data_IF_097443434707
#
_entry.id   IF_097443434707
#
_cell.length_a   1.000
_cell.length_b   1.000
_cell.length_c   1.000
_cell.angle_alpha   90.00
_cell.angle_beta   90.00
_cell.angle_gamma   90.00
#
_symmetry.space_group_name_H-M   'P 1'
#
loop_
_entity.id
_entity.type
_entity.pdbx_description
1 polymer ?
#
# COMPACT_ATOMS: atom_id res chain seq x y z
N UNK A 1 13.50 -1.47 15.79
CA UNK A 1 13.87 -2.83 15.25
C UNK A 1 13.68 -4.85 15.48
N UNK A 2 13.99 -5.26 15.60
CA UNK A 2 14.09 -6.72 16.56
C UNK A 2 15.28 -7.08 15.74
N UNK A 3 15.63 -7.11 14.66
CA UNK A 3 16.51 -8.11 13.82
C UNK A 3 17.81 -6.75 13.19
N UNK A 4 17.48 -5.50 13.44
CA UNK A 4 18.73 -4.53 12.77
C UNK A 4 19.26 -4.67 11.40
N UNK A 5 18.19 -5.10 10.52
CA UNK A 5 17.77 -5.16 8.99
C UNK A 5 16.95 -4.36 8.45
N UNK A 6 17.02 -4.36 6.94
CA UNK A 6 16.45 -3.33 6.06
C UNK A 6 15.24 -4.46 5.61
N UNK A 7 14.50 -4.93 5.69
CA UNK A 7 13.00 -5.71 4.67
C UNK A 7 12.65 -4.97 3.64
N UNK A 8 12.74 -5.80 2.48
CA UNK A 8 12.05 -5.59 0.74
C UNK A 8 11.29 -6.90 1.08
N UNK A 9 9.75 -6.07 1.04
CA UNK A 9 8.68 -6.57 0.71
C UNK A 9 7.93 -7.08 -0.61
N UNK A 10 8.06 -7.86 -1.48
CA UNK A 10 7.34 -7.86 -2.90
C UNK A 10 6.50 -9.20 -3.12
N UNK A 11 6.34 -9.33 -4.50
CA UNK A 11 5.14 -10.44 -4.50
C UNK A 11 6.44 -11.23 -5.85
N UNK A 12 6.11 -12.35 -5.80
CA UNK A 12 7.11 -13.37 -6.58
C UNK A 12 6.36 -14.40 -7.46
N UNK A 13 6.61 -14.94 -8.70
CA UNK A 13 5.50 -15.76 -9.08
C UNK A 13 6.00 -17.32 -8.88
N UNK A 14 5.24 -17.89 -8.54
CA UNK A 14 5.47 -19.32 -8.03
C UNK A 14 4.00 -20.01 -8.72
N UNK A 15 4.35 -20.70 -10.25
CA UNK A 15 3.38 -21.50 -10.84
C UNK A 15 2.78 -22.77 -10.18
N UNK A 16 3.70 -23.53 -9.51
CA UNK A 16 3.34 -24.31 -8.71
C UNK A 16 2.63 -24.52 -7.56
N UNK A 17 2.16 -23.14 -7.33
CA UNK A 17 1.49 -23.29 -5.71
C UNK A 17 -0.16 -22.89 -6.32
N UNK A 18 -1.43 -23.02 -5.21
CA UNK A 18 -2.54 -22.46 -6.23
C UNK A 18 -2.73 -21.13 -5.97
N UNK A 19 -1.91 -20.43 -5.22
CA UNK A 19 -1.77 -19.04 -5.01
C UNK A 19 -0.30 -18.48 -5.97
N UNK A 20 -0.47 -18.16 -7.00
CA UNK A 20 0.37 -18.08 -7.89
C UNK A 20 1.51 -17.02 -7.58
N UNK A 21 1.01 -15.92 -6.91
CA UNK A 21 2.02 -14.80 -6.36
C UNK A 21 2.02 -15.02 -4.93
N UNK A 22 3.12 -14.68 -4.65
CA UNK A 22 4.00 -15.43 -3.21
C UNK A 22 3.76 -14.44 -2.61
N UNK A 23 3.65 -13.39 -1.38
CA UNK A 23 4.57 -12.68 -0.52
C UNK A 23 6.21 -13.16 -0.27
N UNK A 24 7.13 -12.31 -0.86
CA UNK A 24 8.13 -12.48 -0.48
C UNK A 24 9.14 -11.51 0.15
N UNK A 25 10.61 -12.04 0.70
CA UNK A 25 11.02 -10.85 1.57
C UNK A 25 12.84 -10.99 1.12
N UNK A 26 13.27 -9.89 0.84
CA UNK A 26 14.77 -10.33 1.15
C UNK A 26 15.09 -8.81 1.79
N UNK A 27 16.54 -9.65 2.38
CA UNK A 27 17.14 -8.33 3.73
C UNK A 27 18.16 -8.09 3.51
N UNK A 28 18.82 -6.83 3.84
CA UNK A 28 20.08 -6.11 4.09
C UNK A 28 20.75 -5.40 4.88
N UNK A 29 21.08 -5.41 5.03
CA UNK A 29 22.41 -4.44 6.37
C UNK A 29 22.61 -3.48 5.84
N UNK A 30 22.21 -2.63 4.30
CA UNK A 30 22.65 -1.43 3.89
C UNK A 30 21.85 -0.97 2.74
N UNK A 31 20.93 -0.20 3.02
CA UNK A 31 20.11 0.46 1.87
C UNK A 31 20.39 0.68 0.77
N UNK A 32 21.68 1.34 0.97
CA UNK A 32 22.14 2.20 -0.16
C UNK A 32 22.94 1.06 -1.08
N UNK A 33 23.45 0.13 -0.85
CA UNK A 33 23.93 -1.21 -1.59
C UNK A 33 23.05 -2.19 -2.29
N UNK A 34 22.69 -1.42 -4.15
CA UNK A 34 21.62 -2.62 -4.19
C UNK A 34 21.69 -4.26 -4.48
N UNK A 35 23.65 -4.35 -4.76
CA UNK A 35 23.80 -5.80 -4.71
C UNK A 35 23.73 -6.55 -3.42
N UNK A 36 23.76 -6.02 -2.33
CA UNK A 36 23.68 -6.45 -0.81
C UNK A 36 22.74 -7.44 -0.31
N UNK A 37 21.34 -7.36 -0.76
CA UNK A 37 19.88 -8.33 -0.52
C UNK A 37 20.14 -9.35 -0.88
N UNK A 38 19.53 -10.07 0.00
CA UNK A 38 19.99 -11.03 -0.40
C UNK A 38 18.27 -12.06 -0.87
N UNK A 39 18.71 -13.05 -1.16
CA UNK A 39 18.09 -13.93 -2.70
C UNK A 39 16.64 -14.01 -1.71
N UNK A 40 15.42 -13.97 -2.55
CA UNK A 40 14.05 -14.18 -2.19
C UNK A 40 13.58 -15.00 -1.10
N UNK A 41 13.16 -14.74 -0.04
CA UNK A 41 12.42 -15.99 0.63
C UNK A 41 11.05 -15.71 0.42
N UNK A 42 10.16 -16.77 0.73
CA UNK A 42 8.70 -16.84 0.90
C UNK A 42 8.35 -16.21 2.70
N UNK A 43 7.58 -15.90 2.63
CA UNK A 43 6.67 -15.81 4.12
C UNK A 43 6.32 -16.61 4.60
N UNK A 44 5.66 -17.58 3.12
CA UNK A 44 4.79 -18.60 3.75
C UNK A 44 5.63 -20.12 3.08
N UNK A 45 6.83 -20.22 3.48
CA UNK A 45 7.82 -21.11 2.79
C UNK A 45 7.21 -23.08 2.36
N UNK A 46 6.47 -23.19 2.98
CA UNK A 46 5.70 -24.38 2.62
C UNK A 46 4.50 -24.57 1.88
N UNK A 47 3.60 -23.72 2.57
CA UNK A 47 2.08 -24.30 1.58
C UNK A 47 1.95 -22.52 1.88
N UNK A 48 0.42 -22.42 1.16
CA UNK A 48 -0.47 -21.36 0.59
C UNK A 48 -0.97 -21.85 1.89
N UNK A 49 -1.71 -20.60 2.43
CA UNK A 49 -2.32 -20.42 3.58
C UNK A 49 -3.51 -20.50 4.00
N UNK A 50 -4.48 -21.39 4.63
CA UNK A 50 -6.11 -21.97 4.72
C UNK A 50 -6.50 -20.91 3.98
N UNK A 51 -7.37 -20.91 3.40
CA UNK A 51 -8.19 -19.60 3.60
C UNK A 51 -7.97 -18.51 2.84
N UNK A 52 -7.38 -18.47 1.94
CA UNK A 52 -6.84 -17.45 0.94
C UNK A 52 -7.50 -18.21 -0.75
N UNK A 53 -7.91 -17.23 -0.95
CA UNK A 53 -8.22 -17.90 -2.78
C UNK A 53 -8.07 -16.83 -3.50
N UNK A 54 -7.06 -15.47 -3.29
CA UNK A 54 -6.13 -14.83 -4.02
C UNK A 54 -5.67 -13.62 -3.44
N UNK A 55 -4.81 -13.31 -3.68
CA UNK A 55 -3.92 -12.33 -2.79
C UNK A 55 -3.02 -11.49 -3.87
N UNK A 56 -2.89 -9.74 -3.94
CA UNK A 56 -1.65 -9.25 -4.65
C UNK A 56 -1.47 -7.64 -3.64
N UNK A 57 -0.49 -7.40 -3.74
CA UNK A 57 0.16 -6.08 -3.50
C UNK A 57 0.68 -6.10 -1.53
N UNK A 58 1.23 -6.96 -0.84
CA UNK A 58 1.97 -7.25 0.22
C UNK A 58 2.55 -5.69 0.68
N UNK A 59 1.83 -5.67 1.82
CA UNK A 59 2.23 -4.55 2.97
C UNK A 59 2.34 -5.03 4.38
N UNK A 60 3.65 -5.17 4.80
CA UNK A 60 3.76 -5.43 5.97
C UNK A 60 4.50 -3.99 7.37
N UNK A 61 3.40 -4.05 8.35
CA UNK A 61 3.49 -3.01 9.03
C UNK A 61 3.09 -3.18 10.71
N UNK A 62 4.20 -3.10 12.03
CA UNK A 62 4.28 -3.57 12.93
C UNK A 62 3.79 -2.09 13.94
N UNK A 63 2.93 -3.09 15.22
CA UNK A 63 2.61 -2.09 16.06
C UNK A 63 3.67 -2.89 17.20
N UNK A 64 3.31 -2.22 18.81
CA UNK A 64 4.07 -3.00 19.65
C UNK A 64 4.16 -5.08 19.87
N UNK A 65 3.48 -5.70 19.40
CA UNK A 65 3.34 -6.75 19.71
C UNK A 65 3.43 -7.76 18.42
N UNK A 66 2.95 -7.11 17.17
CA UNK A 66 2.97 -7.94 16.12
C UNK A 66 3.10 -7.32 14.84
N UNK A 67 3.69 -8.06 14.22
CA UNK A 67 3.85 -7.49 12.59
C UNK A 67 2.68 -8.13 11.99
N UNK A 68 2.12 -7.43 11.07
CA UNK A 68 0.73 -7.57 10.34
C UNK A 68 0.86 -7.40 8.71
N UNK A 69 0.20 -8.21 8.21
CA UNK A 69 0.70 -8.40 6.69
C UNK A 69 -1.02 -8.44 5.81
N UNK A 70 -1.10 -7.10 5.48
CA UNK A 70 -2.21 -6.64 4.97
C UNK A 70 -1.77 -6.95 3.36
N UNK A 71 -2.86 -7.06 2.35
CA UNK A 71 -2.86 -8.06 1.03
C UNK A 71 -4.74 -7.04 0.65
N UNK A 72 -4.84 -7.25 -0.31
CA UNK A 72 -5.98 -7.14 -1.46
C UNK A 72 -6.02 -8.11 -2.28
N UNK A 73 -7.78 -8.42 -2.66
CA UNK A 73 -7.94 -9.93 -3.27
C UNK A 73 -8.90 -9.73 -4.57
N UNK A 74 -8.89 -8.08 -5.25
CA UNK A 74 -8.96 -8.00 -6.53
C UNK A 74 -10.65 -8.16 -6.62
N UNK A 75 -10.96 -8.36 -4.95
CA UNK A 75 -13.17 -8.07 -5.03
C UNK A 75 -13.58 -7.29 -4.59
N UNK A 76 -12.87 -6.55 -4.01
CA UNK A 76 -13.69 -5.33 -3.23
C UNK A 76 -13.05 -5.52 -1.69
N UNK A 77 -12.62 -6.27 -1.03
CA UNK A 77 -11.67 -7.26 -0.17
C UNK A 77 -10.07 -6.72 0.36
N UNK A 78 -9.49 -5.99 1.27
CA UNK A 78 -8.46 -5.75 1.88
C UNK A 78 -8.81 -7.05 2.78
N UNK A 79 -7.88 -7.36 3.22
CA UNK A 79 -7.55 -8.89 3.90
C UNK A 79 -6.03 -8.34 4.85
N UNK A 80 -6.24 -9.31 6.33
CA UNK A 80 -4.86 -9.26 7.10
C UNK A 80 -4.26 -10.51 7.60
N UNK A 81 -3.79 -10.39 8.17
CA UNK A 81 -2.78 -11.60 8.63
C UNK A 81 -1.88 -11.12 9.58
N UNK A 82 -1.39 -11.69 10.69
CA UNK A 82 -0.31 -11.02 11.98
C UNK A 82 0.40 -12.61 12.14
N UNK A 83 1.58 -11.74 12.84
CA UNK A 83 2.14 -13.11 13.58
C UNK A 83 2.57 -12.12 14.91
N UNK A 84 3.39 -12.62 15.67
CA UNK A 84 3.83 -11.74 16.81
C UNK A 84 5.69 -11.53 16.33
N UNK A 85 6.02 -10.49 16.76
CA UNK A 85 7.06 -9.49 16.54
C UNK A 85 8.35 -10.52 16.79
N UNK A 86 8.58 -11.18 17.68
CA UNK A 86 9.96 -12.78 17.49
C UNK A 86 9.42 -13.88 16.59
N UNK A 87 8.35 -13.82 16.24
CA UNK A 87 8.13 -15.13 15.10
C UNK A 87 8.50 -14.15 13.36
N UNK A 88 8.35 -12.91 13.63
CA UNK A 88 9.09 -12.72 12.15
C UNK A 88 9.79 -12.75 11.52
N UNK A 89 10.21 -13.09 10.43
CA UNK A 89 8.98 -12.87 8.88
C UNK A 89 8.42 -13.73 8.93
N UNK A 90 7.89 -14.85 10.10
CA UNK A 90 7.52 -16.08 9.39
C UNK A 90 6.08 -16.31 10.68
N UNK A 91 5.54 -17.06 10.39
CA UNK A 91 4.05 -17.55 11.77
C UNK A 91 3.30 -16.44 11.27
N UNK A 92 2.84 -16.09 9.68
CA UNK A 92 1.92 -15.32 9.63
C UNK A 92 0.62 -16.08 9.51
N UNK A 93 -0.41 -16.13 10.16
CA UNK A 93 -1.71 -16.73 10.14
C UNK A 93 -3.30 -15.68 10.38
N UNK A 94 -4.08 -16.30 11.07
CA UNK A 94 -5.45 -15.79 11.33
C UNK A 94 -5.95 -15.03 10.27
N UNK A 95 -6.38 -15.66 8.49
CA UNK A 95 -6.34 -14.43 7.79
C UNK A 95 -8.14 -14.39 7.93
N UNK A 96 -7.94 -12.66 8.13
CA UNK A 96 -9.32 -11.91 8.37
C UNK A 96 -9.42 -11.06 7.62
N UNK A 97 -10.59 -11.32 7.03
CA UNK A 97 -11.23 -9.60 6.45
C UNK A 97 -11.10 -8.17 7.28
N UNK A 98 -9.98 -7.26 6.62
CA UNK A 98 -10.12 -6.26 7.33
C UNK A 98 -11.16 -5.10 6.75
N UNK A 99 -11.56 -5.46 5.46
CA UNK A 99 -12.40 -4.02 4.76
C UNK A 99 -12.77 -4.81 3.59
N UNK A 100 -14.14 -4.36 3.86
CA UNK A 100 -14.92 -4.95 2.46
C UNK A 100 -15.39 -3.49 1.82
N UNK A 101 -15.13 -3.04 0.53
CA UNK A 101 -15.82 -2.05 0.28
C UNK A 101 -15.45 -1.54 -1.41
N UNK A 102 -15.60 -1.03 -1.80
CA UNK A 102 -15.70 -0.35 -3.36
C UNK A 102 -14.22 -0.11 -3.59
N UNK A 103 -13.18 -1.51 -3.76
CA UNK A 103 -11.77 -1.02 -3.17
C UNK A 103 -10.96 -1.93 -4.69
N UNK A 104 -9.88 -1.61 -5.09
CA UNK A 104 -9.41 -3.04 -6.02
C UNK A 104 -8.30 -3.35 -5.35
N UNK A 105 -7.05 -2.21 -5.27
CA UNK A 105 -6.09 -3.21 -5.03
C UNK A 105 -4.88 -2.00 -4.18
N UNK A 106 -3.67 -2.65 -4.12
CA UNK A 106 -2.47 -1.21 -4.03
C UNK A 106 -2.74 -0.84 -2.28
N UNK A 107 -3.46 -1.71 -1.32
CA UNK A 107 -3.23 -1.18 0.09
C UNK A 107 -2.06 -0.50 0.96
N UNK A 108 -2.08 0.63 1.34
CA UNK A 108 -1.05 1.05 2.38
C UNK A 108 -1.36 1.20 3.52
N UNK A 109 -1.10 0.53 4.87
CA UNK A 109 -1.48 1.08 6.39
C UNK A 109 0.09 2.12 6.69
N UNK A 110 -0.75 3.01 7.53
CA UNK A 110 0.66 3.73 7.95
C UNK A 110 -0.31 4.09 9.51
N UNK A 111 0.96 4.15 10.53
CA UNK A 111 0.61 4.93 12.14
C UNK A 111 0.78 6.55 11.86
N UNK A 112 -0.11 7.09 12.20
CA UNK A 112 -0.11 8.54 12.15
C UNK A 112 0.51 9.43 13.15
N UNK A 113 1.34 9.69 13.14
CA UNK A 113 2.45 10.91 14.28
C UNK A 113 1.23 11.69 15.04
N UNK A 114 1.72 11.40 16.34
CA UNK A 114 1.03 11.69 17.65
C UNK A 114 -0.60 11.70 17.28
N UNK A 115 -0.93 10.36 16.73
CA UNK A 115 -2.37 10.06 17.05
C UNK A 115 -2.16 8.97 17.15
N UNK A 116 -2.82 8.11 18.44
CA UNK A 116 -3.29 6.96 18.42
C UNK A 116 -3.99 6.21 17.58
N UNK A 117 -3.65 6.43 16.04
CA UNK A 117 -4.27 5.72 15.13
C UNK A 117 -3.95 5.66 14.08
N UNK A 118 -4.26 4.87 12.80
CA UNK A 118 -3.45 4.19 11.30
C UNK A 118 -4.60 4.35 10.61
N UNK A 119 -3.79 5.00 9.40
CA UNK A 119 -4.50 5.65 8.03
C UNK A 119 -4.25 4.26 6.63
N UNK A 120 -5.20 3.59 6.72
CA UNK A 120 -5.01 2.85 5.47
C UNK A 120 -5.28 3.46 3.98
N UNK A 121 -5.07 3.88 3.31
CA UNK A 121 -5.26 4.20 1.73
C UNK A 121 -5.18 2.84 0.54
N UNK A 122 -6.58 2.97 -0.13
CA UNK A 122 -6.48 1.93 -0.86
C UNK A 122 -6.93 2.31 -2.53
N UNK A 123 -6.18 1.93 -3.71
CA UNK A 123 -6.61 1.87 -4.81
C UNK A 123 -8.09 1.42 -5.45
N UNK A 124 -8.97 2.65 -5.75
CA UNK A 124 -10.09 2.00 -6.24
C UNK A 124 -10.56 2.12 -7.83
N UNK A 125 -11.22 2.21 -8.45
CA UNK A 125 -11.61 2.13 -9.73
C UNK A 125 -12.85 2.68 -9.84
N UNK A 126 -12.32 4.14 -10.84
CA UNK A 126 -13.75 4.93 -10.61
C UNK A 126 -14.60 5.43 -12.15
N UNK A 127 -15.54 6.01 -12.50
CA UNK A 127 -16.01 6.30 -13.56
C UNK A 127 -14.84 5.74 -15.01
N UNK A 128 -15.23 4.97 -15.98
CA UNK A 128 -14.35 4.52 -16.87
C UNK A 128 -13.12 4.02 -16.72
N UNK A 129 -13.22 3.70 -15.29
CA UNK A 129 -12.37 2.52 -14.80
C UNK A 129 -11.31 3.47 -14.20
N UNK A 130 -10.85 4.55 -13.98
CA UNK A 130 -9.79 5.49 -13.61
C UNK A 130 -9.45 5.11 -12.09
N UNK A 131 -8.32 5.36 -12.09
CA UNK A 131 -7.25 4.95 -10.71
C UNK A 131 -7.50 6.05 -10.06
N UNK A 132 -8.06 5.65 -8.50
CA UNK A 132 -7.86 6.78 -7.53
C UNK A 132 -7.71 6.35 -5.90
N UNK A 133 -7.62 7.08 -5.16
CA UNK A 133 -7.42 6.48 -3.91
C UNK A 133 -8.53 6.69 -2.93
N UNK A 134 -9.05 5.65 -2.31
CA UNK A 134 -9.69 6.25 -1.00
C UNK A 134 -9.26 5.58 0.52
N UNK A 135 -9.34 6.40 1.39
CA UNK A 135 -8.81 6.68 3.20
C UNK A 135 -9.58 5.83 3.67
N UNK A 136 -9.50 5.49 4.54
CA UNK A 136 -9.86 4.47 5.92
C UNK A 136 -9.28 4.83 7.25
N UNK A 137 -9.81 4.64 8.66
CA UNK A 137 -8.98 5.06 9.68
C UNK A 137 -9.52 4.10 10.44
N UNK A 138 -8.87 3.73 11.63
CA UNK A 138 -8.52 2.61 12.77
C UNK A 138 -7.67 2.88 13.84
N UNK A 139 -8.48 2.38 14.94
CA UNK A 139 -7.49 2.70 16.25
C UNK A 139 -7.06 2.14 16.55
N UNK A 140 -6.73 0.34 15.90
CA UNK A 140 -5.71 -0.29 15.95
C UNK A 140 -5.50 -1.17 14.35
N UNK A 141 -4.30 -2.10 14.20
CA UNK A 141 -4.17 -2.77 12.95
C UNK A 141 -4.86 -3.68 12.85
N UNK A 142 -5.46 -4.47 13.78
CA UNK A 142 -6.37 -5.18 13.87
C UNK A 142 -8.11 -5.12 14.09
N UNK A 143 -8.43 -3.48 14.30
CA UNK A 143 -9.31 -2.96 14.28
C UNK A 143 -10.40 -3.01 12.93
N UNK A 144 -11.58 -2.27 13.47
CA UNK A 144 -12.57 -2.38 12.36
C UNK A 144 -11.65 -0.85 11.40
N UNK A 145 -12.10 -0.61 10.28
CA UNK A 145 -11.29 0.41 9.24
C UNK A 145 -12.76 1.24 9.17
N UNK A 146 -12.81 2.82 9.27
CA UNK A 146 -14.11 3.36 9.27
C UNK A 146 -13.52 4.61 8.15
N UNK A 147 -14.62 4.77 7.34
CA UNK A 147 -14.74 5.79 6.14
C UNK A 147 -14.09 7.28 6.27
N UNK A 148 -12.86 7.54 5.72
CA UNK A 148 -12.27 9.04 5.74
C UNK A 148 -12.40 9.85 4.21
N UNK A 149 -12.36 9.12 3.33
CA UNK A 149 -12.18 9.88 2.41
C UNK A 149 -12.30 8.32 1.08
N UNK A 150 -13.59 7.83 1.20
CA UNK A 150 -14.07 6.51 -0.15
C UNK A 150 -15.32 6.76 -0.88
N UNK A 151 -15.16 7.48 -1.45
CA UNK A 151 -15.77 8.09 -2.44
C UNK A 151 -15.35 8.73 -3.68
N UNK A 152 -15.90 8.80 -5.06
CA UNK A 152 -15.24 9.17 -6.27
C UNK A 152 -14.84 10.87 -6.19
N UNK A 153 -16.38 11.25 -5.77
CA UNK A 153 -16.50 12.68 -5.33
C UNK A 153 -15.54 13.35 -4.01
N UNK A 154 -15.75 12.48 -3.26
CA UNK A 154 -14.81 13.19 -1.89
C UNK A 154 -13.49 11.62 -1.92
N UNK A 155 -12.16 11.75 -2.86
CA UNK A 155 -11.36 10.79 -2.52
C UNK A 155 -9.72 11.05 -1.84
N UNK A 156 -9.68 10.46 -1.70
CA UNK A 156 -7.91 10.53 -0.60
C UNK A 156 -7.12 11.61 -1.36
N UNK A 157 -6.86 10.59 -3.25
CA UNK A 157 -5.78 10.93 -4.11
C UNK A 157 -6.87 11.18 -5.07
N UNK A 158 -7.29 11.69 -6.00
CA UNK A 158 -8.14 11.77 -7.54
C UNK A 158 -8.21 12.91 -8.12
N UNK A 159 -8.61 12.97 -9.57
CA UNK A 159 -9.06 14.05 -10.48
C UNK A 159 -9.55 14.85 -9.47
N UNK A 160 -10.54 14.94 -8.57
CA UNK A 160 -11.30 15.75 -7.80
C UNK A 160 -10.43 16.35 -6.96
N UNK A 161 -9.29 16.31 -6.46
CA UNK A 161 -9.08 16.95 -5.74
C UNK A 161 -6.92 16.82 -5.95
N UNK A 162 -6.61 16.89 -6.66
CA UNK A 162 -5.16 16.96 -7.10
C UNK A 162 -5.26 17.85 -8.27
N UNK A 163 -4.32 18.99 -8.46
CA UNK A 163 -3.90 19.89 -9.22
C UNK A 163 -2.61 19.92 -9.79
N UNK A 164 -2.46 19.87 -10.93
CA UNK A 164 -1.36 19.73 -11.92
C UNK A 164 -0.84 21.02 -12.49
N UNK A 165 0.35 21.01 -13.41
CA UNK A 165 0.59 21.61 -14.20
C UNK A 165 0.17 21.32 -15.54
N UNK A 166 -0.60 22.56 -16.53
CA UNK A 166 -1.09 22.22 -18.10
C UNK A 166 0.48 21.99 -18.82
N UNK A 167 0.31 21.03 -19.39
CA UNK A 167 -0.81 19.85 -20.31
C UNK A 167 -0.88 18.81 -18.19
N UNK A 168 -1.30 18.49 -18.37
CA UNK A 168 -1.76 16.87 -17.01
C UNK A 168 -1.26 16.08 -18.26
N UNK A 169 -0.43 15.49 -17.42
CA UNK A 169 0.14 14.28 -16.73
C UNK A 169 -0.33 12.73 -16.59
N UNK A 170 -0.91 12.71 -15.82
CA UNK A 170 -1.98 11.95 -15.50
C UNK A 170 -3.55 12.05 -15.03
N UNK A 171 -4.31 11.25 -15.43
CA UNK A 171 -5.42 10.96 -15.17
C UNK A 171 -6.14 9.81 -14.18
N UNK A 172 -5.09 8.88 -14.22
CA UNK A 172 -5.02 7.73 -13.11
C UNK A 172 -4.23 8.18 -11.95
N UNK A 173 -4.55 7.63 -11.66
CA UNK A 173 -3.86 8.10 -10.19
C UNK A 173 -3.76 6.42 -9.57
N UNK A 174 -2.60 5.80 -9.27
CA UNK A 174 -2.83 4.62 -9.45
C UNK A 174 -1.24 4.30 -8.20
N UNK A 175 -1.34 2.77 -8.08
CA UNK A 175 -0.08 2.53 -6.76
C UNK A 175 0.80 3.09 -6.47
N UNK A 176 1.18 3.42 -4.97
CA UNK A 176 2.12 4.57 -5.09
C UNK A 176 2.06 4.64 -3.20
N UNK A 177 3.07 5.29 -2.35
CA UNK A 177 3.55 5.19 -1.36
C UNK A 177 3.70 6.43 -0.63
N UNK A 178 3.06 6.74 0.39
CA UNK A 178 3.46 8.02 1.07
C UNK A 178 4.47 7.95 1.90
N UNK A 179 5.14 9.04 1.66
CA UNK A 179 6.29 9.43 2.21
C UNK A 179 6.52 9.33 3.69
N UNK A 180 7.27 8.56 3.92
CA UNK A 180 6.81 8.39 5.84
C UNK A 180 8.27 9.11 6.88
N UNK A 181 7.75 9.27 7.79
CA UNK A 181 8.57 9.81 8.68
C UNK A 181 9.53 9.17 9.54
N UNK A 182 10.76 8.34 9.14
CA UNK A 182 11.48 7.48 9.45
C UNK A 182 11.10 6.22 8.57
N UNK A 183 12.01 5.12 8.90
CA UNK A 183 12.02 3.73 8.40
C UNK A 183 12.34 2.84 9.28
N UNK A 184 11.96 2.72 10.16
CA UNK A 184 11.26 1.33 11.04
C UNK A 184 9.69 0.45 10.42
N UNK A 185 9.78 -0.26 11.26
CA UNK A 185 8.88 -1.14 10.80
C UNK A 185 7.37 -0.42 11.42
N UNK A 186 7.40 0.73 11.68
CA UNK A 186 6.00 1.17 12.16
C UNK A 186 5.38 2.01 11.38
N UNK A 187 6.01 2.19 10.00
CA UNK A 187 5.51 2.95 9.05
C UNK A 187 4.62 4.19 9.46
N UNK A 188 5.45 4.82 9.79
CA UNK A 188 4.86 6.39 10.44
C UNK A 188 4.18 7.33 9.24
N UNK A 189 3.94 8.22 8.99
CA UNK A 189 3.38 9.63 8.18
C UNK A 189 3.08 11.07 9.10
N UNK A 190 3.36 11.80 8.93
CA UNK A 190 2.48 13.33 9.57
C UNK A 190 1.31 13.33 8.32
N UNK A 191 0.18 13.74 9.03
CA UNK A 191 -0.79 13.89 8.16
C UNK A 191 -1.20 15.35 8.23
N UNK A 192 -0.46 15.62 8.82
CA UNK A 192 0.35 17.38 8.94
C UNK A 192 1.07 17.85 7.18
N UNK A 193 1.94 16.90 6.81
CA UNK A 193 2.73 17.27 5.54
C UNK A 193 2.91 16.12 4.76
N UNK A 194 1.65 15.46 4.37
CA UNK A 194 1.52 14.45 3.21
C UNK A 194 2.49 14.90 2.06
N UNK A 195 3.33 13.58 1.46
CA UNK A 195 3.62 13.64 0.09
C UNK A 195 3.11 11.92 -0.16
N UNK A 196 3.09 11.92 -1.51
CA UNK A 196 2.61 10.91 -1.76
C UNK A 196 2.78 10.73 -3.45
N UNK A 197 3.91 9.33 -3.35
CA UNK A 197 4.75 8.76 -4.21
C UNK A 197 3.18 7.77 -5.23
N UNK A 198 3.44 8.25 -6.57
CA UNK A 198 2.57 7.44 -7.29
C UNK A 198 2.96 7.39 -8.68
N UNK A 199 2.31 5.97 -9.13
CA UNK A 199 2.63 6.35 -10.71
C UNK A 199 1.14 6.48 -11.28
N UNK A 200 1.23 7.39 -12.41
CA UNK A 200 0.27 7.85 -13.30
C UNK A 200 0.45 7.56 -14.84
N UNK A 201 -0.77 8.10 -15.48
CA UNK A 201 -0.96 7.71 -16.60
C UNK A 201 -2.28 8.26 -16.91
N UNK A 202 -2.19 9.23 -18.63
CA UNK A 202 -2.91 9.23 -18.83
C UNK A 202 -4.22 7.96 -19.60
N UNK A 203 -5.74 7.95 -19.49
CA UNK A 203 -6.12 7.30 -20.11
C UNK A 203 -5.99 7.09 -21.38
N UNK A 204 -5.63 8.01 -22.33
CA UNK A 204 -5.39 7.63 -23.54
C UNK A 204 -4.36 6.94 -23.88
N UNK A 205 -3.04 7.27 -23.27
CA UNK A 205 -1.86 6.52 -23.15
C UNK A 205 -2.09 4.92 -22.99
N UNK A 206 -3.16 3.97 -22.19
CA UNK A 206 -3.47 3.23 -21.82
C UNK A 206 -4.39 2.78 -22.95
N UNK A 207 -5.38 3.19 -23.38
CA UNK A 207 -5.89 2.81 -24.25
C UNK A 207 -5.94 2.08 -25.44
N UNK A 208 -5.85 0.69 -25.23
CA UNK A 208 -5.76 -0.55 -26.54
C UNK A 208 -4.21 -1.44 -25.77
N UNK A 209 -3.75 -1.05 -24.81
CA UNK A 209 -2.54 -1.98 -24.88
C UNK A 209 -2.97 -3.01 -23.29
N UNK A 210 -1.92 -3.86 -23.33
CA UNK A 210 -2.05 -4.73 -22.42
C UNK A 210 -1.35 -3.97 -20.59
N UNK A 211 -1.79 -4.59 -19.95
CA UNK A 211 -1.48 -3.64 -18.46
C UNK A 211 0.17 -3.83 -18.36
N UNK A 212 0.82 -5.00 -18.73
CA UNK A 212 2.77 -4.60 -18.27
C UNK A 212 3.33 -3.40 -19.39
N UNK A 213 1.91 -3.37 -20.59
CA UNK A 213 2.66 -2.51 -21.86
C UNK A 213 2.36 -0.62 -21.37
N UNK A 214 1.23 -0.51 -20.23
CA UNK A 214 1.13 0.91 -19.88
C UNK A 214 2.12 1.84 -19.15
N UNK A 215 2.43 2.62 -19.93
CA UNK A 215 3.80 3.58 -19.90
C UNK A 215 3.35 4.47 -18.39
N UNK A 216 3.44 3.73 -17.21
CA UNK A 216 2.96 4.50 -16.14
C UNK A 216 4.72 5.01 -15.74
N UNK A 217 4.03 6.61 -15.14
CA UNK A 217 5.34 7.23 -14.66
C UNK A 217 5.43 7.59 -13.22
N UNK A 218 6.25 7.84 -12.52
CA UNK A 218 6.28 8.05 -11.07
C UNK A 218 6.10 10.03 -11.25
N UNK A 219 5.08 10.02 -9.86
CA UNK A 219 5.02 11.38 -9.61
C UNK A 219 5.03 11.72 -7.59
N UNK A 220 4.99 12.90 -7.66
CA UNK A 220 5.15 13.13 -6.30
C UNK A 220 3.79 14.16 -5.78
N UNK A 221 2.67 14.04 -5.49
CA UNK A 221 1.49 15.04 -4.61
C UNK A 221 2.24 15.11 -3.85
N UNK A 222 1.85 16.48 -3.21
CA UNK A 222 1.75 17.17 -1.63
C UNK A 222 0.63 17.80 -1.18
N UNK A 223 0.38 17.40 -0.26
CA UNK A 223 -0.53 17.99 0.47
C UNK A 223 -0.91 19.31 0.50
N UNK A 224 -1.28 20.26 -0.03
CA UNK A 224 -2.23 21.70 0.18
C UNK A 224 -2.47 22.09 1.34
N UNK A 225 -2.30 22.62 1.78
CA UNK A 225 -2.92 23.02 3.66
C UNK A 225 -3.37 24.21 3.16
N UNK A 226 -4.76 25.02 3.02
CA UNK A 226 -5.16 26.12 2.90
C UNK A 226 -5.08 27.28 3.79
N UNK A 227 -4.21 26.22 5.01
CA UNK A 227 -4.24 27.77 6.27
C UNK A 227 -2.87 28.15 5.98
N UNK A 228 -2.08 28.13 5.11
CA UNK A 228 -0.86 28.36 4.91
C UNK A 228 -0.16 28.62 3.46
N UNK A 229 -1.17 29.38 2.65
CA UNK A 229 -1.16 30.04 1.87
C UNK A 229 -1.59 31.79 2.20
N UNK A 230 -0.15 32.39 2.92
CA UNK A 230 -0.40 33.79 2.52
C UNK A 230 1.14 33.76 2.30
N UNK A 231 0.93 34.32 0.87
CA UNK A 231 1.63 35.10 -0.06
C UNK A 231 2.58 33.90 -0.42
N UNK A 232 2.69 33.44 -1.80
CA UNK A 232 3.22 33.81 -2.89
C UNK A 232 2.32 34.01 -4.27
#
# INVERSE_FOLDING_TARGET
>A
TPHKRWYMIYQVGEPNRKLQLQPAFSTTDNISDPESWSQAKLLFPDTDPVGVQGWIDFWVICDKENAYLFFTSLNGKMWRMWTTLDKFPYGFDHCELALQADIFEASHTYKLLNQDKYLTVVEAQGREGRRYYKAYIADKLNGEWKPLADTQDRPFAGAENIYQSDPLWADNISHGELIRIGYDETLTVDPSNLQFLIQGVLDQQKAGKKYGEIPWKLGLLTLINKGKESNK
#
